data_IF_761576541809
#
_entry.id   IF_761576541809
#
_cell.length_a   1.000
_cell.length_b   1.000
_cell.length_c   1.000
_cell.angle_alpha   90.00
_cell.angle_beta   90.00
_cell.angle_gamma   90.00
#
_symmetry.space_group_name_H-M   'P 1'
#
loop_
_entity.id
_entity.type
_entity.pdbx_description
1 polymer ?
#
# COMPACT_ATOMS: atom_id res chain seq x y z
N UNK A 1 16.62 1.51 -34.96
CA UNK A 1 16.59 2.19 -33.18
C UNK A 1 16.44 1.28 -32.17
N UNK A 2 17.26 1.41 -31.08
CA UNK A 2 17.34 0.27 -30.25
C UNK A 2 16.21 0.65 -29.06
N UNK A 3 15.40 0.18 -28.98
CA UNK A 3 13.82 -0.06 -28.00
C UNK A 3 14.98 -0.18 -26.69
N UNK A 4 14.09 1.11 -26.01
CA UNK A 4 14.51 1.17 -24.56
C UNK A 4 13.27 0.38 -23.61
N UNK A 5 13.60 -0.51 -22.54
CA UNK A 5 12.40 -1.44 -21.91
C UNK A 5 11.57 -0.33 -20.85
N UNK A 6 10.58 -0.61 -21.06
CA UNK A 6 9.69 -0.35 -20.09
C UNK A 6 10.00 0.05 -18.68
N UNK A 7 9.56 1.22 -17.81
CA UNK A 7 10.36 1.41 -16.85
C UNK A 7 8.69 1.23 -15.90
N UNK A 8 8.82 0.81 -14.94
CA UNK A 8 7.53 0.76 -13.60
C UNK A 8 8.10 1.29 -12.86
N UNK A 9 7.97 2.64 -12.59
CA UNK A 9 7.77 3.69 -11.39
C UNK A 9 7.53 3.30 -10.32
N UNK A 10 8.23 3.39 -9.13
CA UNK A 10 8.25 2.90 -7.26
C UNK A 10 7.11 4.09 -7.11
N UNK A 11 6.88 4.21 -6.20
CA UNK A 11 6.07 4.89 -5.52
C UNK A 11 6.69 6.23 -5.14
N UNK A 12 7.76 5.97 -4.29
CA UNK A 12 8.76 7.22 -4.12
C UNK A 12 9.63 7.64 -5.15
N UNK A 13 9.14 6.96 -6.61
CA UNK A 13 10.37 7.79 -8.03
C UNK A 13 8.76 8.63 -8.53
N UNK A 14 7.53 7.96 -8.54
CA UNK A 14 6.75 8.93 -8.70
C UNK A 14 6.05 10.26 -7.29
N UNK A 15 6.56 10.37 -6.20
CA UNK A 15 6.60 11.00 -5.22
C UNK A 15 7.34 12.49 -5.46
N UNK A 16 8.37 11.94 -6.19
CA UNK A 16 9.42 12.96 -6.36
C UNK A 16 9.28 13.77 -7.76
N UNK A 17 8.50 13.02 -8.66
CA UNK A 17 7.92 13.65 -9.73
C UNK A 17 7.30 14.54 -9.35
N UNK A 18 6.21 14.25 -8.57
CA UNK A 18 5.32 15.23 -8.07
C UNK A 18 6.02 16.48 -7.01
N UNK A 19 7.27 15.97 -6.48
CA UNK A 19 7.84 17.20 -5.93
C UNK A 19 8.52 18.12 -6.72
N UNK A 20 9.12 17.86 -7.92
CA UNK A 20 9.65 18.73 -8.84
C UNK A 20 9.02 19.34 -9.74
N UNK A 21 7.30 18.55 -10.03
CA UNK A 21 6.54 19.21 -10.73
C UNK A 21 5.81 20.31 -9.77
N UNK A 22 5.45 20.06 -8.37
CA UNK A 22 5.51 21.32 -7.52
C UNK A 22 5.95 22.39 -7.46
N UNK A 23 7.39 22.08 -7.76
CA UNK A 23 8.63 23.02 -7.30
C UNK A 23 8.71 24.03 -8.89
N UNK A 24 7.54 23.70 -9.76
CA UNK A 24 7.42 24.19 -11.19
C UNK A 24 8.46 23.76 -12.17
N UNK A 25 9.08 23.00 -12.29
CA UNK A 25 10.00 22.07 -12.65
C UNK A 25 9.24 21.57 -14.53
N UNK A 26 9.88 21.90 -15.36
CA UNK A 26 9.28 21.20 -16.58
C UNK A 26 9.24 20.06 -16.81
N UNK A 27 8.36 19.23 -17.73
CA UNK A 27 8.16 17.84 -18.04
C UNK A 27 9.49 16.89 -18.41
N UNK A 28 10.49 17.91 -19.48
CA UNK A 28 11.76 17.96 -19.70
C UNK A 28 12.65 17.34 -18.22
N UNK A 29 12.97 18.69 -17.60
CA UNK A 29 13.64 18.40 -16.42
C UNK A 29 13.33 17.12 -15.73
N UNK A 30 12.12 17.27 -15.38
CA UNK A 30 11.78 15.85 -14.02
C UNK A 30 11.79 14.68 -15.10
N UNK A 31 11.43 14.58 -16.73
CA UNK A 31 12.10 13.16 -17.27
C UNK A 31 13.68 12.94 -17.45
N UNK A 32 14.62 13.94 -18.04
CA UNK A 32 15.83 13.72 -17.71
C UNK A 32 16.44 13.04 -16.44
N UNK A 33 15.85 13.86 -14.90
CA UNK A 33 16.42 13.12 -14.12
C UNK A 33 15.61 11.82 -13.82
N UNK A 34 14.98 10.92 -14.81
CA UNK A 34 15.12 9.51 -14.74
C UNK A 34 15.45 9.08 -15.84
N UNK A 35 16.50 9.82 -16.40
CA UNK A 35 16.42 8.94 -18.11
C UNK A 35 16.16 8.90 -19.48
N UNK A 36 14.56 9.89 -18.96
CA UNK A 36 13.50 9.07 -20.23
C UNK A 36 13.23 10.88 -20.47
N UNK A 37 12.27 10.53 -21.51
CA UNK A 37 11.75 11.53 -22.54
C UNK A 37 10.62 12.03 -21.34
N UNK A 38 10.35 13.45 -21.85
CA UNK A 38 9.01 14.04 -20.78
C UNK A 38 7.34 12.79 -21.24
N UNK A 39 7.13 12.39 -22.56
CA UNK A 39 6.23 11.43 -22.19
C UNK A 39 6.10 10.48 -21.48
N UNK A 40 6.92 9.78 -20.26
CA UNK A 40 7.17 8.92 -19.40
C UNK A 40 6.54 9.87 -18.57
N UNK A 41 6.72 10.91 -18.40
CA UNK A 41 6.44 11.63 -16.67
C UNK A 41 4.56 12.05 -17.17
N UNK A 42 4.84 12.60 -18.39
CA UNK A 42 3.25 13.26 -18.79
C UNK A 42 1.85 12.63 -18.63
N UNK A 43 2.47 10.98 -19.13
CA UNK A 43 0.76 9.83 -18.90
C UNK A 43 0.55 10.13 -17.01
N UNK A 44 1.46 10.33 -16.32
CA UNK A 44 1.52 9.88 -14.47
C UNK A 44 1.05 11.56 -14.09
N UNK A 45 1.53 12.48 -14.92
CA UNK A 45 1.06 13.62 -13.83
C UNK A 45 -0.41 14.41 -14.98
N UNK A 46 -0.41 14.01 -16.16
CA UNK A 46 -1.66 14.49 -16.65
C UNK A 46 -3.08 13.31 -16.23
N UNK A 47 -2.71 12.00 -15.78
CA UNK A 47 -3.79 11.56 -15.77
C UNK A 47 -4.80 11.92 -14.43
N UNK A 48 -4.15 12.54 -13.12
CA UNK A 48 -5.01 13.88 -12.42
C UNK A 48 -5.20 14.90 -12.18
N UNK A 49 -4.87 15.57 -13.90
CA UNK A 49 -5.22 16.68 -14.43
C UNK A 49 -3.96 17.44 -13.70
N UNK A 50 -2.93 17.00 -13.52
CA UNK A 50 -1.67 17.82 -13.03
C UNK A 50 -1.77 18.35 -11.20
N UNK A 51 -2.71 17.66 -10.64
CA UNK A 51 -3.08 17.38 -8.94
C UNK A 51 -2.37 16.53 -8.62
N UNK A 52 -1.69 16.78 -7.21
CA UNK A 52 -0.91 15.26 -6.95
C UNK A 52 -2.07 14.63 -6.25
N UNK A 53 -2.22 13.48 -6.65
CA UNK A 53 -3.38 12.70 -6.20
C UNK A 53 -3.19 12.10 -4.42
N UNK A 54 -4.11 12.15 -3.79
CA UNK A 54 -3.73 12.14 -2.44
C UNK A 54 -3.39 10.65 -1.82
N UNK A 55 -2.78 10.80 -0.99
CA UNK A 55 -1.62 9.48 -0.33
C UNK A 55 -3.22 8.74 0.04
N UNK A 56 -2.43 7.33 0.01
CA UNK A 56 -3.57 6.54 -0.10
C UNK A 56 -3.64 5.75 1.44
N UNK A 57 -4.58 6.04 1.68
CA UNK A 57 -4.44 5.58 3.43
C UNK A 57 -5.37 4.64 3.87
N UNK A 58 -5.63 3.40 5.07
CA UNK A 58 -5.82 2.54 5.34
C UNK A 58 -7.40 3.13 5.47
N UNK A 59 -8.51 2.72 5.42
CA UNK A 59 -9.61 2.61 6.25
C UNK A 59 -9.64 2.71 7.85
N UNK A 60 -10.10 3.88 8.69
CA UNK A 60 -10.31 3.28 9.97
C UNK A 60 -11.06 2.40 10.56
N UNK A 61 -11.51 1.43 9.62
CA UNK A 61 -12.38 0.03 9.84
C UNK A 61 -11.58 -0.99 9.66
N UNK A 62 -10.21 -0.73 8.72
CA UNK A 62 -8.83 -1.63 8.86
C UNK A 62 -8.52 -2.42 10.19
N UNK A 63 -8.15 -3.52 10.51
CA UNK A 63 -7.07 -3.85 11.58
C UNK A 63 -5.75 -3.22 11.31
N UNK A 64 -5.40 -2.13 12.50
CA UNK A 64 -4.06 -1.89 12.86
C UNK A 64 -3.02 -3.27 12.81
N UNK A 65 -1.94 -2.31 12.91
CA UNK A 65 -0.55 -3.79 13.20
C UNK A 65 -0.54 -4.01 14.25
N UNK A 66 -1.24 -3.57 15.93
CA UNK A 66 -1.41 -4.33 16.90
C UNK A 66 -2.74 -5.12 17.25
N UNK A 67 -3.48 -5.08 16.46
CA UNK A 67 -4.50 -5.68 16.73
C UNK A 67 -4.60 -7.08 15.55
N UNK A 68 -3.48 -6.71 14.31
CA UNK A 68 -3.09 -8.08 13.96
C UNK A 68 -2.04 -8.80 14.68
N UNK A 69 -1.15 -8.22 15.18
CA UNK A 69 -0.35 -8.92 16.29
C UNK A 69 -1.22 -9.58 17.41
N UNK A 70 -1.89 -8.88 17.96
CA UNK A 70 -2.71 -9.85 19.21
C UNK A 70 -3.65 -10.63 18.44
N UNK A 71 -4.11 -10.90 16.86
CA UNK A 71 -4.87 -11.83 16.66
C UNK A 71 -4.06 -13.01 16.60
N UNK A 72 -2.53 -12.34 15.55
CA UNK A 72 -1.31 -13.71 15.83
C UNK A 72 -0.98 -14.39 17.09
N UNK A 73 -0.93 -13.18 18.06
CA UNK A 73 -1.01 -14.34 19.48
C UNK A 73 -1.85 -15.33 20.00
N UNK A 74 -3.17 -14.78 20.10
CA UNK A 74 -4.33 -15.21 20.13
C UNK A 74 -4.72 -16.60 19.35
N UNK A 75 -4.25 -16.58 18.18
CA UNK A 75 -4.55 -17.48 17.31
C UNK A 75 -3.05 -18.99 17.30
N UNK A 76 -1.89 -18.45 17.95
CA UNK A 76 -0.67 -19.43 18.73
C UNK A 76 -1.05 -20.04 20.00
N UNK A 77 -2.25 -19.43 20.56
CA UNK A 77 -2.77 -19.83 22.05
C UNK A 77 -3.94 -20.18 21.76
N UNK A 78 -4.38 -20.67 21.21
CA UNK A 78 -5.23 -21.70 20.82
C UNK A 78 -6.90 -20.74 20.84
N UNK A 79 -6.92 -19.43 21.12
CA UNK A 79 -8.55 -18.94 21.19
C UNK A 79 -9.50 -19.18 20.01
N UNK A 80 -10.56 -19.02 20.71
CA UNK A 80 -11.67 -18.67 19.29
C UNK A 80 -11.52 -17.62 18.67
N UNK A 81 -11.87 -17.62 17.74
CA UNK A 81 -12.31 -16.40 16.57
C UNK A 81 -13.11 -15.45 17.55
N UNK A 82 -14.08 -15.95 17.90
CA UNK A 82 -15.39 -15.20 18.82
C UNK A 82 -14.45 -14.26 20.31
N UNK A 83 -13.29 -15.00 20.77
CA UNK A 83 -12.99 -15.03 21.51
C UNK A 83 -11.86 -13.48 21.09
N UNK A 84 -11.56 -13.79 20.67
CA UNK A 84 -9.87 -12.71 19.82
C UNK A 84 -11.40 -11.27 19.78
N UNK A 85 -11.98 -11.68 19.09
CA UNK A 85 -13.03 -10.56 18.31
C UNK A 85 -13.57 -9.95 19.56
N UNK A 86 -14.15 -10.64 20.79
CA UNK A 86 -14.16 -9.76 21.75
C UNK A 86 -13.21 -8.98 22.54
N UNK A 87 -12.09 -9.47 22.77
CA UNK A 87 -10.99 -8.28 23.37
C UNK A 87 -10.78 -7.68 21.90
N UNK A 88 -10.64 -7.78 21.43
CA UNK A 88 -10.45 -6.41 20.21
C UNK A 88 -11.75 -5.42 20.01
N UNK A 89 -12.73 -5.77 20.30
CA UNK A 89 -14.18 -4.82 20.54
C UNK A 89 -14.22 -5.18 18.65
N UNK A 90 -14.52 -5.77 17.81
CA UNK A 90 -14.09 -5.91 16.56
C UNK A 90 -15.39 -7.52 16.57
N UNK A 91 -15.94 -7.39 15.23
CA UNK A 91 -16.83 -8.31 14.59
C UNK A 91 -16.40 -9.57 14.21
N UNK A 92 -16.63 -11.01 14.78
CA UNK A 92 -16.30 -12.39 14.61
C UNK A 92 -15.98 -12.45 12.98
N UNK A 93 -16.80 -11.87 12.47
CA UNK A 93 -16.60 -11.91 11.47
C UNK A 93 -15.26 -11.22 10.09
N UNK A 94 -14.66 -10.09 10.72
CA UNK A 94 -13.62 -9.28 10.89
C UNK A 94 -12.59 -10.41 10.46
N UNK A 95 -12.51 -10.72 12.50
CA UNK A 95 -11.03 -11.97 12.34
C UNK A 95 -11.09 -12.63 12.04
N UNK A 96 -12.38 -13.88 11.36
CA UNK A 96 -12.22 -14.96 10.68
C UNK A 96 -11.86 -14.14 9.37
N UNK A 97 -12.44 -13.37 8.36
CA UNK A 97 -11.85 -12.71 7.35
C UNK A 97 -10.38 -12.48 6.95
N UNK A 98 -10.03 -11.64 8.14
CA UNK A 98 -8.34 -11.47 8.33
C UNK A 98 -7.63 -12.46 8.65
N UNK A 99 -8.16 -13.75 8.92
CA UNK A 99 -7.33 -15.03 9.10
C UNK A 99 -7.31 -15.49 7.56
N UNK A 100 -8.48 -15.94 7.50
CA UNK A 100 -8.46 -16.96 6.04
C UNK A 100 -8.03 -15.85 4.93
N UNK A 101 -7.80 -14.62 4.80
CA UNK A 101 -7.32 -14.03 3.59
C UNK A 101 -5.14 -13.95 3.60
N UNK A 102 -5.17 -14.27 5.03
CA UNK A 102 -3.36 -14.52 5.25
C UNK A 102 -3.11 -15.84 5.45
N UNK A 103 -3.66 -16.93 5.12
CA UNK A 103 -2.72 -18.36 5.13
C UNK A 103 -3.84 -19.02 6.02
N UNK A 104 -4.78 -18.21 7.08
CA UNK A 104 -5.51 -19.56 7.64
C UNK A 104 -4.79 -19.64 9.05
N UNK A 105 -5.26 -20.38 10.11
CA UNK A 105 -5.24 -20.54 11.84
C UNK A 105 -3.84 -20.90 11.54
N UNK A 106 -3.03 -21.69 10.47
CA UNK A 106 -1.81 -22.43 10.76
C UNK A 106 -0.50 -21.23 10.31
N UNK A 107 -0.60 -20.52 9.57
CA UNK A 107 -0.15 -19.54 9.02
C UNK A 107 -0.02 -18.08 9.33
N UNK A 108 -1.02 -17.70 9.88
CA UNK A 108 -1.09 -16.31 9.80
C UNK A 108 -0.05 -15.68 10.79
N UNK A 109 0.59 -14.81 10.38
CA UNK A 109 1.28 -13.89 10.64
C UNK A 109 0.82 -12.37 10.36
N UNK A 110 1.23 -12.00 11.80
CA UNK A 110 0.55 -9.81 11.57
C UNK A 110 1.39 -8.76 10.81
N UNK A 111 2.88 -9.24 10.93
CA UNK A 111 3.54 -8.30 9.65
C UNK A 111 3.58 -8.83 7.91
N UNK A 112 3.14 -10.42 7.85
CA UNK A 112 2.66 -10.45 6.36
C UNK A 112 1.17 -9.70 6.39
N UNK A 113 0.46 -10.13 7.21
CA UNK A 113 -0.78 -9.22 6.91
C UNK A 113 -0.73 -8.13 6.73
N UNK A 114 0.19 -7.32 7.84
CA UNK A 114 0.20 -5.65 7.39
C UNK A 114 0.62 -5.45 6.01
N UNK A 115 1.75 -6.14 5.27
CA UNK A 115 2.07 -5.83 4.33
C UNK A 115 0.96 -6.42 2.54
N UNK A 116 0.21 -7.45 3.13
CA UNK A 116 -0.55 -7.56 1.93
C UNK A 116 -2.04 -6.70 1.85
#
# INVERSE_FOLDING_TARGET
>A
MKQRPRIYYTESQKALMWERWQKGESLQQIAQFFDRNHSSVQGILYETGGIRPPQRCRSRLALTLPEREEISRAVIAGHSIRSIAASLGRAPSTISREIKRNGGHESYRAAQADRA
#
